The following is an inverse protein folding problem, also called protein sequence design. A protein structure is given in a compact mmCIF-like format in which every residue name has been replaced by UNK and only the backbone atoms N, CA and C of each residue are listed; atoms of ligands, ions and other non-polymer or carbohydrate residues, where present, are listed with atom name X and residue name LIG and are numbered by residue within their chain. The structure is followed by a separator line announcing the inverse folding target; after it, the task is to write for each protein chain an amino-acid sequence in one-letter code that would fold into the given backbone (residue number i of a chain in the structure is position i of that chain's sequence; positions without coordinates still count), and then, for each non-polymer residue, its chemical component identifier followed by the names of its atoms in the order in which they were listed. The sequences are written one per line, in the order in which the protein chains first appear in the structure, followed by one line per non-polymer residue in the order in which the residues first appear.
data_IF_629661307112
#
_entry.id   IF_629661307112
#
_cell.length_a   1.000
_cell.length_b   1.000
_cell.length_c   1.000
_cell.angle_alpha   90.00
_cell.angle_beta   90.00
_cell.angle_gamma   90.00
#
_symmetry.space_group_name_H-M   'P 1'
#
loop_
_entity.id
_entity.type
_entity.pdbx_description
1 polymer ?
#
# COMPACT_ATOMS: atom_id res chain seq x y z
N UNK A 1 -26.31 4.83 -1.03
CA UNK A 1 -25.68 4.21 -2.21
C UNK A 1 -25.29 3.10 -1.54
N UNK A 2 -25.32 1.92 -2.72
CA UNK A 2 -25.06 0.33 -2.11
C UNK A 2 -23.56 0.48 -1.65
N UNK A 3 -23.35 -0.63 -0.37
CA UNK A 3 -21.92 -1.07 -0.35
C UNK A 3 -20.96 -0.96 -1.42
N UNK A 4 -21.05 -2.21 -2.14
CA UNK A 4 -20.34 -2.14 -3.32
C UNK A 4 -19.52 -1.04 -3.97
N UNK A 5 -20.97 -0.25 -4.65
CA UNK A 5 -20.72 0.99 -4.83
C UNK A 5 -19.69 2.19 -4.18
N UNK A 6 -19.96 1.82 -3.01
CA UNK A 6 -19.10 3.10 -2.31
C UNK A 6 -17.66 2.55 -2.02
N UNK A 7 -17.22 0.57 -2.04
CA UNK A 7 -15.97 0.64 -2.05
C UNK A 7 -15.23 0.66 -3.32
N UNK A 8 -15.93 0.47 -4.40
CA UNK A 8 -15.40 0.58 -5.63
C UNK A 8 -14.68 2.33 -5.83
N UNK A 9 -16.30 3.41 -5.60
CA UNK A 9 -16.32 4.90 -5.38
C UNK A 9 -14.62 5.50 -4.21
N UNK A 10 -14.52 4.26 -3.31
CA UNK A 10 -13.89 4.69 -2.51
C UNK A 10 -12.00 4.73 -3.06
N UNK A 11 -11.93 3.10 -3.60
CA UNK A 11 -11.01 2.84 -4.33
C UNK A 11 -10.10 3.82 -5.39
N UNK A 12 -11.39 4.32 -5.92
CA UNK A 12 -11.19 5.24 -7.26
C UNK A 12 -10.59 6.68 -6.89
N UNK A 13 -11.16 6.94 -5.54
CA UNK A 13 -10.73 8.01 -5.13
C UNK A 13 -9.68 8.34 -4.52
N UNK A 14 -8.82 7.36 -4.00
CA UNK A 14 -7.55 7.01 -3.26
C UNK A 14 -6.35 6.78 -5.00
N UNK A 15 -7.07 6.02 -5.65
CA UNK A 15 -6.42 6.02 -6.64
C UNK A 15 -6.18 7.64 -7.52
N UNK A 16 -7.19 8.78 -7.51
CA UNK A 16 -6.41 9.68 -8.19
C UNK A 16 -6.25 11.08 -7.45
N UNK A 17 -5.88 10.65 -6.18
CA UNK A 17 -5.97 11.95 -5.11
C UNK A 17 -4.27 11.29 -4.26
N UNK A 18 -3.59 11.96 -4.17
CA UNK A 18 -2.33 11.38 -2.79
C UNK A 18 -2.85 10.73 -1.27
N UNK A 19 -3.86 11.78 -0.85
CA UNK A 19 -4.11 11.55 0.19
C UNK A 19 -5.52 11.93 0.41
N UNK A 20 -6.28 11.32 0.83
CA UNK A 20 -7.71 11.88 1.07
C UNK A 20 -8.43 11.75 2.48
N UNK A 21 -9.18 12.28 3.23
CA UNK A 21 -9.80 12.67 4.69
C UNK A 21 -10.53 11.52 5.01
N UNK A 22 -11.17 11.01 5.96
CA UNK A 22 -12.27 9.80 6.23
C UNK A 22 -13.80 11.15 6.35
N UNK A 23 -13.17 12.47 6.73
CA UNK A 23 -14.49 13.35 6.99
C UNK A 23 -14.77 13.99 5.24
N UNK A 24 -14.04 14.05 4.54
CA UNK A 24 -13.78 14.38 2.90
C UNK A 24 -15.14 12.92 2.58
N UNK A 25 -14.39 11.89 2.22
CA UNK A 25 -15.26 10.64 1.79
C UNK A 25 -16.88 10.67 2.18
N UNK A 26 -16.79 10.43 3.63
CA UNK A 26 -17.80 10.73 4.48
C UNK A 26 -19.02 11.71 4.17
N UNK A 27 -18.85 13.14 3.65
CA UNK A 27 -19.33 14.12 3.37
C UNK A 27 -19.69 13.75 2.12
N UNK A 28 -19.03 13.51 0.98
CA UNK A 28 -18.87 12.98 -0.17
C UNK A 28 -20.01 11.33 -0.90
N UNK A 29 -19.57 10.46 0.14
CA UNK A 29 -20.67 9.46 -0.14
C UNK A 29 -22.05 9.88 0.75
N UNK A 30 -22.04 10.68 1.71
CA UNK A 30 -23.25 11.26 2.59
C UNK A 30 -23.34 10.03 3.56
N UNK A 31 -22.58 9.32 4.03
CA UNK A 31 -22.35 8.34 5.36
C UNK A 31 -21.71 9.10 6.73
N UNK A 32 -21.48 8.21 7.17
CA UNK A 32 -20.78 8.51 8.51
C UNK A 32 -19.14 8.05 8.78
N UNK A 33 -18.18 9.02 9.47
CA UNK A 33 -16.84 8.89 9.24
C UNK A 33 -16.42 7.39 9.99
N UNK A 34 -17.49 6.51 10.95
CA UNK A 34 -17.23 5.36 11.34
C UNK A 34 -17.57 4.35 9.91
N UNK A 35 -18.73 4.56 8.85
CA UNK A 35 -18.69 3.63 7.49
C UNK A 35 -17.81 3.26 6.93
N UNK A 36 -17.09 4.81 6.75
CA UNK A 36 -15.63 4.85 6.15
C UNK A 36 -14.78 4.41 6.86
N UNK A 37 -14.36 4.27 8.07
CA UNK A 37 -13.41 2.98 8.33
C UNK A 37 -13.60 1.94 8.59
N UNK A 38 -15.05 1.18 9.11
CA UNK A 38 -15.14 -0.04 8.37
C UNK A 38 -14.95 -0.41 6.36
N UNK A 39 -14.98 0.39 6.12
CA UNK A 39 -14.76 -0.16 4.09
C UNK A 39 -13.52 0.47 4.04
N UNK A 40 -12.91 1.31 4.82
CA UNK A 40 -11.27 1.01 4.09
C UNK A 40 -10.55 -0.20 4.75
N UNK A 41 -11.34 -0.62 6.27
CA UNK A 41 -10.89 -2.09 6.85
C UNK A 41 -11.29 -3.26 6.03
N UNK A 42 -12.77 -3.02 5.52
CA UNK A 42 -12.73 -4.31 4.40
C UNK A 42 -12.30 -4.25 3.31
N UNK A 43 -11.90 -3.25 3.05
CA UNK A 43 -10.93 -3.13 1.41
C UNK A 43 -9.51 -3.76 1.63
N UNK A 44 -8.76 -3.13 3.17
CA UNK A 44 -7.27 -4.04 3.45
C UNK A 44 -7.57 -5.06 3.52
N UNK A 45 -8.91 -5.84 4.17
CA UNK A 45 -8.87 -7.06 4.34
C UNK A 45 -9.07 -7.78 2.72
N UNK A 46 -9.30 -7.49 2.17
CA UNK A 46 -9.47 -7.78 0.36
C UNK A 46 -8.09 -7.53 -0.15
N UNK A 47 -7.24 -7.20 0.87
CA UNK A 47 -5.57 -7.26 0.01
C UNK A 47 -5.50 -6.00 -0.59
N UNK A 48 -6.05 -4.94 -0.67
CA UNK A 48 -5.57 -3.37 -0.93
C UNK A 48 -4.48 -2.71 -0.15
N UNK A 49 -3.60 -2.45 -0.16
CA UNK A 49 -2.38 -2.06 0.16
C UNK A 49 -2.67 -0.48 0.48
N UNK A 50 -3.77 -0.46 1.55
CA UNK A 50 -4.20 1.10 1.70
C UNK A 50 -3.41 1.41 3.07
N UNK A 51 -2.86 2.72 2.70
CA UNK A 51 -2.23 3.20 4.13
C UNK A 51 -3.00 4.37 4.47
N UNK A 52 -2.57 4.98 5.87
CA UNK A 52 -3.12 5.93 6.63
C UNK A 52 -3.59 5.51 7.99
N UNK A 53 -3.82 6.38 8.96
CA UNK A 53 -4.55 6.66 9.83
C UNK A 53 -5.63 7.94 10.31
N UNK A 54 -6.40 7.38 10.79
CA UNK A 54 -7.07 8.29 11.61
C UNK A 54 -6.88 9.54 12.10
N UNK A 55 -7.31 10.62 11.18
CA UNK A 55 -7.04 12.02 11.09
C UNK A 55 -5.82 12.31 10.32
N UNK A 56 -4.66 11.60 9.87
CA UNK A 56 -3.99 11.86 8.42
C UNK A 56 -4.24 11.94 7.51
N UNK A 57 -5.79 10.99 6.79
CA UNK A 57 -6.50 10.32 5.68
C UNK A 57 -5.52 9.14 5.21
N UNK A 58 -6.36 8.61 4.05
CA UNK A 58 -5.65 7.41 3.77
C UNK A 58 -5.37 7.89 1.84
N UNK A 59 -4.32 7.05 1.50
CA UNK A 59 -4.03 6.54 0.19
C UNK A 59 -3.66 5.15 -0.30
N UNK A 60 -3.46 4.98 -1.35
CA UNK A 60 -2.54 4.10 -2.01
C UNK A 60 -1.24 3.49 -1.59
N UNK A 61 -0.61 2.91 -1.62
CA UNK A 61 0.85 2.49 -1.69
C UNK A 61 1.19 2.92 -3.00
N UNK A 62 2.01 3.23 -3.15
CA UNK A 62 2.77 3.80 -4.51
C UNK A 62 3.41 2.91 -5.05
N UNK A 63 3.28 2.59 -6.59
CA UNK A 63 4.15 1.42 -6.75
C UNK A 63 3.16 0.57 -7.37
N UNK A 64 2.16 0.25 -6.63
CA UNK A 64 1.25 -1.11 -7.14
C UNK A 64 0.33 -0.78 -8.12
N UNK A 65 -0.11 0.24 -8.08
CA UNK A 65 -1.65 0.26 -9.20
C UNK A 65 -0.86 1.64 -10.47
N UNK A 66 -1.09 1.42 -11.78
CA UNK A 66 -1.12 1.98 -12.84
C UNK A 66 -2.22 3.25 -12.58
N UNK A 67 -2.69 4.18 -12.91
CA UNK A 67 -3.78 4.95 -12.66
C UNK A 67 -4.66 4.63 -13.62
N UNK A 68 -6.11 4.95 -14.18
CA UNK A 68 -7.03 4.36 -14.46
C UNK A 68 -6.29 4.75 -16.46
N UNK A 69 -5.63 3.79 -16.63
CA UNK A 69 -5.25 4.21 -18.44
C UNK A 69 -6.81 2.96 -19.14
N UNK A 70 -6.84 3.65 -20.33
CA UNK A 70 -7.71 3.41 -21.32
C UNK A 70 -6.56 3.75 -22.68
N UNK A 71 -6.32 2.85 -23.45
CA UNK A 71 -5.75 2.03 -24.88
C UNK A 71 -6.45 2.03 -26.06
N UNK A 72 -6.25 2.71 -26.65
CA UNK A 72 -7.26 2.59 -28.25
C UNK A 72 -6.48 0.89 -28.68
N UNK A 73 -7.49 0.19 -29.34
CA UNK A 73 -6.93 -0.95 -29.87
C UNK A 73 -6.02 -0.95 -30.74
N UNK A 74 -5.16 -0.37 -31.18
CA UNK A 74 -4.11 0.57 -32.01
C UNK A 74 -2.73 0.23 -31.20
N UNK A 75 -3.07 1.20 -29.96
CA UNK A 75 -2.12 1.19 -28.60
C UNK A 75 -1.93 0.00 -28.01
N UNK A 76 -2.94 -1.22 -27.77
CA UNK A 76 -2.51 -2.31 -27.18
C UNK A 76 -2.34 -2.91 -27.95
N UNK A 77 -2.38 -2.59 -29.58
CA UNK A 77 -1.71 -4.12 -30.21
C UNK A 77 -0.63 -3.62 -30.23
N UNK A 78 0.09 -2.17 -30.79
CA UNK A 78 1.43 -1.80 -30.15
C UNK A 78 2.02 -2.07 -29.36
N UNK A 79 1.48 -2.15 -28.43
CA UNK A 79 2.08 -2.51 -26.47
C UNK A 79 2.42 -4.34 -26.62
N UNK A 80 1.61 -5.08 -27.00
CA UNK A 80 1.87 -6.72 -27.57
C UNK A 80 2.48 -6.61 -28.58
N UNK A 81 2.80 -6.48 -29.26
CA UNK A 81 4.28 -6.17 -30.64
C UNK A 81 5.31 -5.61 -30.04
N UNK A 82 5.42 -4.42 -28.94
CA UNK A 82 6.51 -3.90 -28.34
C UNK A 82 6.98 -4.88 -27.42
N UNK A 83 5.97 -5.42 -26.82
CA UNK A 83 6.95 -6.82 -25.62
C UNK A 83 7.52 -7.83 -26.62
N UNK A 84 7.05 -8.30 -27.28
CA UNK A 84 7.33 -9.53 -28.27
C UNK A 84 8.67 -9.15 -28.57
N UNK A 85 9.14 -7.89 -29.65
CA UNK A 85 9.96 -6.99 -29.75
C UNK A 85 11.13 -6.75 -28.56
N UNK A 86 10.84 -6.76 -27.63
CA UNK A 86 11.52 -6.63 -26.80
C UNK A 86 12.23 -7.56 -26.38
N UNK A 87 11.48 -8.68 -25.81
CA UNK A 87 12.05 -9.99 -25.17
C UNK A 87 12.97 -10.40 -26.37
N UNK A 88 12.86 -10.50 -27.94
CA UNK A 88 14.00 -11.16 -28.97
C UNK A 88 15.28 -9.43 -29.03
N UNK A 89 15.04 -8.66 -28.60
CA UNK A 89 16.24 -7.85 -29.01
C UNK A 89 17.11 -7.44 -27.99
N UNK A 90 16.68 -7.16 -26.69
CA UNK A 90 17.29 -7.14 -25.14
C UNK A 90 17.42 -7.89 -24.51
N UNK A 91 18.28 -8.99 -25.28
CA UNK A 91 18.39 -10.65 -24.50
C UNK A 91 19.95 -10.44 -23.83
N UNK A 92 20.27 -8.55 -23.47
CA UNK A 92 21.49 -8.36 -22.85
C UNK A 92 20.88 -7.74 -21.26
N UNK A 93 20.05 -8.11 -20.55
CA UNK A 93 20.15 -7.68 -19.37
C UNK A 93 18.98 -8.93 -18.69
N UNK A 94 19.94 -10.12 -18.84
CA UNK A 94 19.32 -11.38 -17.19
C UNK A 94 17.58 -11.09 -17.15
N UNK A 95 17.29 -11.85 -18.10
CA UNK A 95 16.08 -12.61 -17.85
C UNK A 95 14.87 -12.07 -17.26
N UNK A 96 14.34 -11.21 -17.93
CA UNK A 96 12.83 -10.41 -16.91
C UNK A 96 12.27 -11.13 -18.10
N UNK A 97 11.98 -12.52 -16.77
CA UNK A 97 10.50 -13.21 -17.16
C UNK A 97 9.58 -12.65 -16.31
N UNK A 98 8.21 -12.55 -16.59
CA UNK A 98 7.66 -11.93 -15.16
C UNK A 98 6.81 -12.50 -14.41
N UNK A 99 6.67 -13.82 -14.83
CA UNK A 99 6.75 -14.83 -13.77
C UNK A 99 7.35 -15.05 -12.25
N UNK A 100 9.10 -15.38 -12.74
CA UNK A 100 9.85 -15.09 -11.98
C UNK A 100 10.32 -13.70 -11.59
N UNK A 101 10.00 -12.43 -11.99
CA UNK A 101 10.19 -11.52 -11.60
C UNK A 101 10.09 -10.72 -10.00
N UNK A 102 10.98 -11.37 -9.37
CA UNK A 102 11.22 -10.32 -7.67
C UNK A 102 11.81 -9.14 -8.48
N UNK A 103 10.78 -7.64 -8.34
CA UNK A 103 11.33 -6.59 -8.39
C UNK A 103 12.41 -6.58 -7.92
N UNK A 104 13.29 -5.92 -8.34
CA UNK A 104 14.75 -5.38 -7.39
C UNK A 104 14.57 -4.94 -6.06
N UNK A 105 14.97 -5.40 -4.81
CA UNK A 105 14.64 -4.80 -3.70
C UNK A 105 15.51 -3.37 -3.27
N UNK A 106 15.32 -2.33 -3.73
CA UNK A 106 15.35 -0.82 -3.69
C UNK A 106 15.41 -0.53 -2.23
N UNK A 107 14.62 -1.36 -1.38
CA UNK A 107 14.77 -0.60 0.49
C UNK A 107 16.04 -0.87 0.77
N UNK A 108 16.81 0.06 1.14
CA UNK A 108 18.05 0.45 1.53
C UNK A 108 18.75 0.79 2.96
N UNK A 109 17.53 1.55 3.35
CA UNK A 109 17.72 1.50 4.76
C UNK A 109 16.83 0.95 5.55
N UNK A 110 17.42 0.08 6.54
CA UNK A 110 16.84 -0.40 7.50
C UNK A 110 16.80 0.19 8.79
N UNK A 111 15.76 -0.07 9.65
CA UNK A 111 15.15 1.09 10.76
C UNK A 111 14.38 0.19 11.42
N UNK A 112 15.19 -0.21 12.97
CA UNK A 112 15.04 -0.90 14.10
C UNK A 112 13.92 -0.07 14.89
N UNK A 113 12.62 -0.28 15.25
CA UNK A 113 12.12 0.21 16.22
C UNK A 113 11.45 -0.59 17.17
N UNK A 114 11.91 -0.26 18.54
CA UNK A 114 11.52 -0.53 19.88
C UNK A 114 10.22 0.27 19.91
N UNK A 115 9.16 -1.41 20.90
CA UNK A 115 7.85 -1.03 21.36
C UNK A 115 8.11 -1.75 22.55
N UNK A 116 6.96 -1.16 23.38
CA UNK A 116 7.16 -1.51 24.71
C UNK A 116 6.25 -2.77 24.84
N UNK A 117 6.31 -3.81 25.84
CA UNK A 117 5.44 -4.93 25.98
C UNK A 117 4.09 -4.41 25.51
N UNK A 118 3.55 -3.18 26.24
CA UNK A 118 2.09 -3.50 26.58
C UNK A 118 1.47 -2.79 24.98
N UNK A 119 2.07 -3.06 23.89
CA UNK A 119 1.71 -2.17 22.75
C UNK A 119 2.30 -3.38 21.21
N UNK A 120 3.03 -4.58 21.74
CA UNK A 120 4.03 -5.27 21.39
C UNK A 120 3.07 -5.92 20.48
N UNK A 121 1.49 -7.39 20.99
CA UNK A 121 0.79 -7.66 20.54
C UNK A 121 0.12 -7.33 19.46
N UNK A 122 -0.21 -5.69 19.55
CA UNK A 122 -1.29 -5.21 18.33
C UNK A 122 -0.34 -4.74 17.51
N UNK A 123 1.11 -4.75 17.76
CA UNK A 123 2.04 -4.05 16.37
C UNK A 123 2.50 -5.43 15.58
N UNK A 124 2.23 -6.80 16.10
CA UNK A 124 2.18 -8.04 15.82
C UNK A 124 1.38 -8.46 14.77
N UNK A 125 -0.02 -8.17 15.09
CA UNK A 125 -1.40 -8.24 14.46
C UNK A 125 -1.84 -7.36 13.20
N UNK A 126 -0.72 -6.17 13.79
CA UNK A 126 -0.58 -4.49 11.90
C UNK A 126 0.07 -5.71 11.36
N UNK A 127 -0.11 -5.79 10.29
CA UNK A 127 0.28 -5.97 9.10
C UNK A 127 1.04 -5.65 8.26
N UNK A 128 1.99 -5.34 8.64
CA UNK A 128 3.05 -4.00 8.24
C UNK A 128 3.54 -4.53 6.80
N UNK A 129 3.90 -4.34 5.88
CA UNK A 129 3.91 -4.67 4.63
C UNK A 129 6.16 -4.92 4.49
N UNK A 130 6.59 -3.76 5.44
CA UNK A 130 7.76 -3.32 5.08
C UNK A 130 8.53 -4.26 6.40
N UNK A 131 8.24 -5.20 6.94
CA UNK A 131 8.60 -5.46 8.05
C UNK A 131 9.45 -6.90 7.60
N UNK A 132 10.93 -7.20 8.00
CA UNK A 132 12.28 -7.65 7.91
C UNK A 132 12.23 -9.13 8.86
N UNK A 133 12.29 -8.10 9.76
CA UNK A 133 12.18 -9.35 11.42
C UNK A 133 11.41 -8.49 12.42
N UNK A 134 10.99 -9.36 13.28
CA UNK A 134 10.43 -8.70 14.51
C UNK A 134 11.17 -10.29 16.04
N UNK A 135 11.72 -9.41 16.75
CA UNK A 135 12.33 -10.26 17.97
C UNK A 135 11.48 -9.41 19.24
N UNK A 136 11.14 -10.24 19.99
CA UNK A 136 10.84 -10.74 21.49
C UNK A 136 11.68 -10.54 22.34
N UNK A 137 11.56 -9.85 23.27
CA UNK A 137 12.43 -10.08 24.60
C UNK A 137 11.87 -9.01 25.93
N UNK A 138 12.59 -9.39 27.04
CA UNK A 138 11.91 -9.56 28.21
C UNK A 138 11.08 -8.09 28.36
N UNK A 139 11.96 -6.80 27.53
CA UNK A 139 11.34 -5.35 28.05
C UNK A 139 10.62 -4.82 26.45
N UNK A 140 10.34 -5.81 25.82
CA UNK A 140 9.24 -5.22 24.53
C UNK A 140 9.85 -6.06 23.11
N UNK A 141 9.36 -5.61 22.29
CA UNK A 141 9.32 -6.14 20.60
C UNK A 141 10.14 -4.80 20.06
N UNK A 142 11.32 -5.37 19.46
CA UNK A 142 11.83 -5.09 18.27
C UNK A 142 11.77 -5.34 17.22
N UNK A 143 11.25 -4.43 16.04
CA UNK A 143 10.80 -4.78 14.64
C UNK A 143 11.62 -4.09 13.66
N UNK A 144 12.40 -4.68 12.94
CA UNK A 144 12.96 -4.20 12.05
C UNK A 144 12.28 -3.90 10.27
N UNK A 145 12.39 -3.18 10.26
CA UNK A 145 11.82 -2.60 8.64
C UNK A 145 12.59 -2.19 8.11
N UNK A 146 12.20 -2.75 6.49
CA UNK A 146 13.56 -2.34 5.77
C UNK A 146 12.34 -1.52 4.56
N UNK A 147 12.98 -0.26 3.99
CA UNK A 147 12.11 0.50 3.57
C UNK A 147 13.19 1.79 2.69
N UNK A 148 12.59 2.21 1.59
CA UNK A 148 13.21 2.98 0.61
C UNK A 148 13.45 4.35 1.15
N UNK A 149 12.73 5.04 1.86
CA UNK A 149 12.66 6.34 2.72
C UNK A 149 12.56 6.44 4.06
N UNK A 150 12.51 7.42 4.74
CA UNK A 150 11.89 7.48 6.05
C UNK A 150 10.48 7.67 5.97
N UNK A 151 10.24 8.11 5.04
CA UNK A 151 8.63 8.49 4.88
C UNK A 151 7.69 7.42 4.87
N UNK A 152 8.08 6.75 4.37
CA UNK A 152 7.47 4.76 4.47
C UNK A 152 6.86 4.80 5.91
N UNK A 153 7.90 4.73 6.79
CA UNK A 153 7.67 4.63 7.86
C UNK A 153 6.28 5.43 8.59
N UNK A 154 6.47 6.94 8.50
CA UNK A 154 5.61 8.02 8.86
C UNK A 154 4.00 7.32 8.21
N UNK A 155 4.10 6.89 7.04
CA UNK A 155 2.62 5.88 6.74
C UNK A 155 2.30 4.70 7.05
N UNK A 156 3.10 4.46 7.79
CA UNK A 156 2.62 2.66 8.10
C UNK A 156 2.64 2.48 9.57
N UNK A 157 4.20 2.59 10.50
CA UNK A 157 4.38 2.22 11.83
C UNK A 157 4.01 3.30 12.34
N UNK A 158 4.71 4.83 12.29
CA UNK A 158 4.44 5.94 13.38
C UNK A 158 3.10 6.79 14.04
N UNK A 159 2.31 6.04 13.35
CA UNK A 159 0.58 7.16 13.73
C UNK A 159 -0.04 6.66 14.53
N UNK A 160 0.41 5.16 14.99
CA UNK A 160 -0.21 4.46 16.33
C UNK A 160 -0.65 4.65 17.54
N UNK A 161 -0.15 6.05 17.93
CA UNK A 161 0.09 6.66 19.39
C UNK A 161 0.05 8.15 19.31
N UNK A 162 -1.39 8.48 19.06
CA UNK A 162 -1.89 9.73 19.91
C UNK A 162 -2.93 9.10 20.74
N UNK A 163 -3.36 8.70 21.81
CA UNK A 163 -4.34 8.27 22.78
C UNK A 163 -4.83 10.04 23.06
#
# INVERSE_FOLDING_TARGET
MNKTDRLLAIVLELQYRQVVRAEDLAARFETSVRTIYRDIQALSEAGLPITGTTGTGYSLMEGLFLPPISFTIEEAVILLIGTEFIEQRFDDREHFDLREYTPLDDRHLRVCLRFNHDIADKVKESNYHYVEDMKEHQDGLDVVLRVRQLDELLNGCLVGERA
#
